data_IF_300761569373
#
_entry.id   IF_300761569373
#
_cell.length_a   1.000
_cell.length_b   1.000
_cell.length_c   1.000
_cell.angle_alpha   90.00
_cell.angle_beta   90.00
_cell.angle_gamma   90.00
#
_symmetry.space_group_name_H-M   'P 1'
#
loop_
_entity.id
_entity.type
_entity.pdbx_description
1 polymer ?
#
# COMPACT_ATOMS: atom_id res chain seq x y z
N UNK A 1 16.96 -6.92 -0.43
CA UNK A 1 16.32 -7.68 0.75
C UNK A 1 15.14 -7.56 0.34
N UNK A 2 14.55 -8.70 0.98
CA UNK A 2 12.98 -8.98 0.96
C UNK A 2 12.36 -8.22 1.94
N UNK A 3 11.71 -6.99 1.72
CA UNK A 3 11.49 -6.05 2.56
C UNK A 3 9.37 -6.80 2.39
N UNK A 4 9.21 -6.90 3.65
CA UNK A 4 7.55 -7.08 3.83
C UNK A 4 7.18 -5.48 4.17
N UNK A 5 6.13 -5.13 3.47
CA UNK A 5 5.61 -4.03 4.08
C UNK A 5 3.88 -4.33 4.31
N UNK A 6 3.42 -4.01 5.39
CA UNK A 6 2.01 -4.80 5.66
C UNK A 6 1.23 -3.62 6.64
N UNK A 7 0.10 -3.06 5.31
CA UNK A 7 -0.73 -2.18 6.30
C UNK A 7 -2.37 -2.56 6.46
N UNK A 8 -2.62 -2.32 7.52
CA UNK A 8 -4.01 -2.88 7.39
C UNK A 8 -4.90 -1.27 7.12
N UNK A 9 -5.65 -1.47 6.40
CA UNK A 9 -7.27 -1.06 5.84
C UNK A 9 -7.90 -0.27 7.11
N UNK A 10 -7.38 1.20 7.56
CA UNK A 10 -8.27 1.97 8.71
C UNK A 10 -8.73 3.04 7.83
N UNK A 11 -10.32 2.83 8.43
CA UNK A 11 -11.02 4.00 7.72
C UNK A 11 -10.55 5.49 7.86
N UNK A 12 -9.56 6.18 7.40
CA UNK A 12 -9.05 7.33 7.28
C UNK A 12 -9.90 8.18 6.54
N UNK A 13 -10.99 9.22 7.26
CA UNK A 13 -11.56 10.42 6.67
C UNK A 13 -10.24 11.08 5.89
N UNK A 14 -9.45 11.26 5.19
CA UNK A 14 -8.92 12.60 4.91
C UNK A 14 -9.21 12.87 3.38
N UNK A 15 -9.53 13.85 3.19
CA UNK A 15 -9.74 14.93 2.01
C UNK A 15 -8.60 15.31 1.31
N UNK A 16 -8.88 14.75 0.08
CA UNK A 16 -7.26 15.72 -0.69
C UNK A 16 -7.98 15.66 -2.05
N UNK A 17 -8.00 16.39 -2.77
CA UNK A 17 -8.42 16.76 -3.94
C UNK A 17 -7.31 16.11 -5.15
N UNK A 18 -7.15 15.21 -5.93
CA UNK A 18 -6.46 15.20 -6.99
C UNK A 18 -6.21 13.87 -7.62
N UNK A 19 -7.39 12.65 -6.64
CA UNK A 19 -7.30 11.39 -6.81
C UNK A 19 -7.36 11.09 -8.81
N UNK A 20 -6.48 10.52 -9.05
CA UNK A 20 -5.97 10.24 -10.75
C UNK A 20 -7.07 9.19 -11.23
N UNK A 21 -7.75 8.21 -9.99
CA UNK A 21 -8.49 7.08 -10.35
C UNK A 21 -10.20 7.59 -11.44
N UNK A 22 -10.01 7.64 -12.90
CA UNK A 22 -11.15 7.50 -13.41
C UNK A 22 -11.88 7.23 -13.07
N UNK A 23 -12.95 7.83 -12.34
CA UNK A 23 -14.40 7.25 -11.90
C UNK A 23 -14.88 6.69 -13.07
N UNK A 24 -14.87 4.84 -12.98
CA UNK A 24 -15.00 3.77 -13.53
C UNK A 24 -16.51 3.84 -13.75
N UNK A 25 -17.55 4.40 -14.51
CA UNK A 25 -19.15 4.31 -14.67
C UNK A 25 -19.26 2.59 -14.15
N UNK A 26 -20.25 2.40 -13.34
CA UNK A 26 -21.12 1.02 -12.48
C UNK A 26 -21.94 1.37 -14.17
N UNK A 27 -21.81 0.82 -15.36
CA UNK A 27 -23.24 0.09 -16.13
C UNK A 27 -23.89 -1.13 -15.53
N UNK A 28 -25.07 -1.22 -14.91
CA UNK A 28 -25.81 -2.11 -15.02
C UNK A 28 -25.85 -3.02 -14.80
N UNK A 29 -27.01 -3.68 -13.91
CA UNK A 29 -27.93 -4.46 -14.02
C UNK A 29 -29.29 -3.95 -13.83
N UNK A 30 -30.07 -3.63 -14.30
CA UNK A 30 -31.76 -3.50 -13.94
C UNK A 30 -31.99 -4.56 -13.62
N UNK A 31 -32.61 -5.01 -12.34
CA UNK A 31 -33.72 -5.83 -11.99
C UNK A 31 -35.29 -5.12 -11.77
N UNK A 32 -36.02 -5.59 -12.20
CA UNK A 32 -37.31 -5.26 -12.13
C UNK A 32 -38.23 -5.39 -11.14
N UNK A 33 -39.08 -5.05 -9.97
CA UNK A 33 -40.30 -5.56 -9.67
C UNK A 33 -40.44 -4.86 -8.18
N UNK A 34 -41.53 -4.12 -7.90
CA UNK A 34 -42.72 -4.34 -8.36
C UNK A 34 -43.32 -4.56 -6.52
N UNK A 35 -43.47 -4.07 -6.23
CA UNK A 35 -44.41 -3.75 -4.58
C UNK A 35 -44.90 -2.84 -4.24
N UNK A 36 -46.06 -2.39 -3.91
CA UNK A 36 -47.26 -1.46 -3.57
C UNK A 36 -47.36 -2.08 -2.37
N UNK A 37 -47.31 -1.35 -1.12
CA UNK A 37 -48.64 -1.09 0.07
C UNK A 37 -48.40 -0.50 1.27
N UNK A 38 -49.46 0.70 1.63
CA UNK A 38 -49.50 1.45 2.55
C UNK A 38 -49.91 0.88 3.95
N UNK A 39 -49.71 1.73 5.14
CA UNK A 39 -50.08 2.26 6.43
C UNK A 39 -49.26 1.84 7.69
N UNK A 40 -49.48 2.82 8.37
CA UNK A 40 -50.11 3.84 8.85
C UNK A 40 -50.17 3.61 9.98
N UNK A 41 -49.53 5.01 10.69
CA UNK A 41 -50.10 5.72 12.46
C UNK A 41 -49.72 4.68 13.19
N UNK A 42 -49.81 5.46 14.96
CA UNK A 42 -49.69 6.21 15.87
C UNK A 42 -48.65 6.10 16.92
N UNK A 43 -47.74 6.48 17.11
CA UNK A 43 -47.91 8.08 17.96
C UNK A 43 -47.15 7.92 19.40
N UNK A 44 -45.92 9.05 19.99
CA UNK A 44 -46.51 9.35 21.16
C UNK A 44 -45.10 10.25 20.98
N UNK A 45 -45.61 11.97 21.55
CA UNK A 45 -45.42 12.93 22.12
C UNK A 45 -43.98 13.30 22.79
N UNK A 46 -42.50 13.90 22.55
CA UNK A 46 -42.26 14.51 24.04
C UNK A 46 -40.70 14.40 24.03
N UNK A 47 -39.47 15.25 23.78
CA UNK A 47 -39.82 16.74 23.61
C UNK A 47 -39.18 17.35 22.72
N UNK A 48 -38.89 18.76 22.72
CA UNK A 48 -38.17 19.54 21.53
C UNK A 48 -37.27 20.16 22.29
N UNK A 49 -35.90 20.31 21.19
CA UNK A 49 -35.34 21.68 21.10
C UNK A 49 -33.83 21.08 20.86
N UNK A 50 -33.40 21.36 19.92
CA UNK A 50 -31.60 21.20 19.05
C UNK A 50 -31.27 21.36 17.53
N UNK A 51 -32.01 21.80 16.90
CA UNK A 51 -32.11 21.78 15.88
C UNK A 51 -30.15 21.29 15.17
N UNK A 52 -30.17 20.65 14.49
CA UNK A 52 -28.31 19.97 13.74
C UNK A 52 -28.96 19.54 12.36
N UNK A 53 -28.46 20.28 11.35
CA UNK A 53 -28.88 19.49 9.75
C UNK A 53 -28.04 18.47 9.58
N UNK A 54 -28.56 17.51 9.75
CA UNK A 54 -28.26 16.57 8.47
C UNK A 54 -27.48 15.14 9.26
N UNK A 55 -28.66 14.00 9.98
CA UNK A 55 -28.17 12.98 10.51
C UNK A 55 -27.89 12.39 9.37
N UNK A 56 -26.59 12.33 8.34
CA UNK A 56 -26.50 11.87 7.49
C UNK A 56 -25.50 10.27 8.32
N UNK A 57 -26.88 9.31 8.62
CA UNK A 57 -26.46 8.08 8.96
C UNK A 57 -25.07 7.22 8.14
N UNK A 58 -23.96 7.46 8.97
CA UNK A 58 -22.58 7.12 8.18
C UNK A 58 -22.93 5.74 7.75
N UNK A 59 -23.43 5.42 6.64
CA UNK A 59 -23.20 3.86 6.36
C UNK A 59 -22.08 3.45 6.50
N UNK A 60 -22.50 2.32 7.30
CA UNK A 60 -21.24 1.07 7.04
C UNK A 60 -20.83 1.10 6.22
N UNK A 61 -19.48 1.52 5.65
CA UNK A 61 -18.73 1.33 4.44
C UNK A 61 -18.34 -0.31 4.27
N UNK A 62 -19.01 -0.32 2.56
CA UNK A 62 -19.05 -1.60 2.40
C UNK A 62 -17.63 -1.85 1.82
N UNK A 63 -17.14 -3.09 1.80
CA UNK A 63 -16.08 -3.41 0.97
C UNK A 63 -16.15 -3.01 -0.79
N UNK A 64 -14.92 -1.99 -1.33
CA UNK A 64 -15.05 -2.58 -2.52
C UNK A 64 -14.00 -2.11 -3.04
N UNK A 65 -13.75 -2.20 -4.65
CA UNK A 65 -12.25 -2.55 -5.37
C UNK A 65 -11.21 -1.60 -4.58
N UNK A 66 -9.78 -2.53 -4.15
CA UNK A 66 -8.87 -1.08 -4.28
C UNK A 66 -8.25 -1.00 -5.70
N UNK A 67 -7.97 -0.21 -6.05
CA UNK A 67 -7.13 -0.05 -7.04
C UNK A 67 -5.43 0.62 -6.50
N UNK A 68 -4.33 -0.04 -7.32
CA UNK A 68 -3.18 0.59 -6.81
C UNK A 68 -2.22 0.47 -8.09
N UNK A 69 -1.46 1.61 -7.67
CA UNK A 69 -0.73 1.50 -8.73
C UNK A 69 0.59 1.78 -7.93
N UNK A 70 1.60 0.85 -8.27
CA UNK A 70 3.17 0.77 -7.09
C UNK A 70 4.04 0.68 -8.70
N UNK A 71 5.24 0.94 -7.68
CA UNK A 71 6.67 0.45 -8.35
C UNK A 71 7.75 0.42 -7.01
N UNK A 72 8.79 -0.36 -7.61
CA UNK A 72 9.74 -0.61 -6.22
C UNK A 72 11.30 -0.47 -7.56
N UNK A 73 12.60 0.09 -6.92
CA UNK A 73 13.53 -0.24 -7.21
C UNK A 73 14.03 -2.17 -7.42
N UNK A 74 14.14 -2.55 -8.65
CA UNK A 74 14.03 -3.87 -9.47
C UNK A 74 12.77 -4.37 -9.42
N UNK A 75 12.65 -4.57 -7.84
CA UNK A 75 11.92 -5.93 -8.18
C UNK A 75 10.57 -5.64 -6.94
N UNK A 76 9.36 -6.43 -7.08
CA UNK A 76 8.32 -6.80 -5.52
C UNK A 76 7.47 -7.55 -6.52
N UNK A 77 6.73 -8.05 -5.22
CA UNK A 77 5.34 -8.58 -5.59
C UNK A 77 4.34 -8.11 -4.83
N UNK A 78 3.13 -8.00 -5.37
CA UNK A 78 2.16 -7.17 -4.56
C UNK A 78 1.32 -8.38 -3.87
N UNK A 79 0.63 -8.64 -2.83
CA UNK A 79 -0.80 -9.33 -2.14
C UNK A 79 -1.48 -9.22 -1.38
N UNK A 80 -2.58 -9.56 -1.07
CA UNK A 80 -3.22 -9.58 0.68
C UNK A 80 -3.74 -10.37 1.02
N UNK A 81 -4.20 -10.15 2.31
CA UNK A 81 -4.96 -11.58 3.47
C UNK A 81 -5.01 -10.24 4.85
N UNK A 82 -4.80 -11.07 5.81
CA UNK A 82 -5.16 -10.89 6.89
C UNK A 82 -3.77 -10.28 7.64
N UNK A 83 -3.67 -9.83 8.80
CA UNK A 83 -2.35 -9.31 9.48
C UNK A 83 -1.42 -10.53 10.18
N UNK A 84 -2.03 -11.75 9.46
CA UNK A 84 -0.59 -12.62 10.34
C UNK A 84 -0.20 -13.96 9.08
N UNK A 85 -0.71 -13.30 7.80
CA UNK A 85 -0.87 -13.72 6.37
C UNK A 85 -0.90 -13.30 5.43
N UNK A 86 -0.67 -13.82 4.05
CA UNK A 86 -0.80 -13.31 2.82
C UNK A 86 -1.95 -14.50 2.48
N UNK A 87 -2.76 -14.30 1.38
CA UNK A 87 -3.75 -15.28 0.66
C UNK A 87 -3.55 -14.99 -0.49
N UNK A 88 -3.40 -13.88 -1.10
CA UNK A 88 -3.35 -13.73 -2.75
C UNK A 88 -1.81 -12.97 -3.12
N UNK A 89 -1.18 -13.82 -3.61
CA UNK A 89 -0.06 -12.99 -4.08
C UNK A 89 0.10 -13.05 -5.44
N UNK A 90 0.77 -11.39 -6.24
CA UNK A 90 0.56 -11.39 -7.75
C UNK A 90 1.75 -10.84 -7.86
N UNK A 91 2.30 -10.43 -8.96
CA UNK A 91 3.53 -9.82 -9.37
C UNK A 91 4.43 -10.64 -10.53
N UNK A 92 4.79 -9.77 -11.67
CA UNK A 92 5.55 -9.59 -12.50
C UNK A 92 6.00 -8.29 -13.57
N UNK A 93 7.26 -7.75 -14.31
CA UNK A 93 8.37 -8.28 -14.19
C UNK A 93 9.18 -7.14 -13.21
N UNK A 94 9.92 -7.69 -12.81
CA UNK A 94 11.30 -6.89 -12.60
C UNK A 94 11.82 -5.67 -13.71
N UNK A 95 12.15 -4.43 -13.12
CA UNK A 95 12.45 -3.71 -14.14
C UNK A 95 14.20 -4.00 -14.77
N UNK A 96 14.63 -4.40 -15.65
CA UNK A 96 16.22 -5.08 -15.97
C UNK A 96 16.80 -3.67 -15.73
N UNK A 97 16.53 -2.72 -16.13
CA UNK A 97 17.10 -1.45 -16.18
C UNK A 97 16.45 -0.22 -14.92
N UNK A 98 17.35 0.27 -14.55
CA UNK A 98 17.35 1.20 -13.52
C UNK A 98 16.24 2.10 -13.28
N UNK A 99 16.41 2.68 -14.89
CA UNK A 99 15.73 3.86 -15.19
C UNK A 99 14.21 3.33 -15.51
N UNK A 100 13.87 1.85 -15.98
CA UNK A 100 12.55 1.74 -16.01
C UNK A 100 11.33 1.58 -15.51
N UNK A 101 11.77 1.74 -13.77
CA UNK A 101 10.40 2.15 -12.75
C UNK A 101 10.25 3.36 -12.94
N UNK A 102 10.67 4.37 -13.45
CA UNK A 102 10.23 5.30 -13.91
C UNK A 102 9.30 6.19 -14.70
N UNK A 103 8.99 5.24 -15.97
CA UNK A 103 8.88 5.26 -17.15
C UNK A 103 7.39 4.98 -17.31
N UNK A 104 6.73 5.52 -18.29
CA UNK A 104 5.47 5.45 -18.26
C UNK A 104 4.92 3.92 -19.14
N UNK A 105 4.65 3.38 -18.86
CA UNK A 105 4.54 1.55 -20.04
C UNK A 105 5.31 0.69 -19.38
N UNK A 106 6.41 0.99 -18.70
CA UNK A 106 7.42 0.16 -17.88
C UNK A 106 7.27 -0.10 -16.54
N UNK A 107 7.23 1.19 -15.83
CA UNK A 107 7.67 1.78 -14.53
C UNK A 107 6.20 1.23 -13.80
N UNK A 108 5.64 2.09 -13.20
CA UNK A 108 4.63 2.00 -12.08
C UNK A 108 3.36 0.91 -12.72
N UNK A 109 3.38 0.04 -11.92
CA UNK A 109 1.97 -0.97 -12.73
C UNK A 109 0.63 -0.79 -11.63
N UNK A 110 -0.25 -1.33 -12.64
CA UNK A 110 -1.74 -1.25 -11.74
C UNK A 110 -2.26 -2.66 -11.77
N UNK A 111 -2.95 -2.44 -10.51
CA UNK A 111 -3.36 -3.59 -10.11
C UNK A 111 -5.01 -3.34 -9.66
N UNK A 112 -6.01 -4.27 -9.24
CA UNK A 112 -7.22 -3.89 -8.80
C UNK A 112 -7.49 -5.27 -7.54
N UNK A 113 -7.41 -4.86 -6.59
CA UNK A 113 -7.65 -5.70 -5.55
C UNK A 113 -9.19 -5.78 -5.90
N UNK A 114 -10.20 -7.26 -6.09
CA UNK A 114 -11.70 -7.49 -6.27
C UNK A 114 -11.92 -7.45 -4.37
N UNK A 115 -13.30 -7.04 -4.65
CA UNK A 115 -14.14 -6.28 -3.47
C UNK A 115 -14.42 -7.47 -2.23
N UNK A 116 -14.54 -8.61 -2.56
CA UNK A 116 -14.10 -9.96 -1.84
C UNK A 116 -13.13 -9.89 -1.50
N UNK A 117 -12.15 -9.32 -1.90
CA UNK A 117 -10.68 -9.55 -1.21
C UNK A 117 -9.79 -8.46 -0.59
N UNK A 118 -10.86 -7.20 -0.53
CA UNK A 118 -10.79 -5.74 0.01
C UNK A 118 -11.89 -5.77 1.09
N UNK A 119 -11.51 -6.94 2.32
CA UNK A 119 -12.94 -6.35 3.41
C UNK A 119 -12.22 -5.41 4.31
N UNK A 120 -12.40 -4.71 5.26
CA UNK A 120 -12.51 -3.06 5.63
C UNK A 120 -11.25 -3.76 6.52
N UNK A 121 -10.85 -4.84 7.05
CA UNK A 121 -9.95 -5.28 8.11
C UNK A 121 -8.58 -5.57 7.11
N UNK A 122 -9.04 -5.89 5.95
CA UNK A 122 -7.77 -6.57 4.88
C UNK A 122 -6.58 -5.72 5.13
N UNK A 123 -5.28 -6.70 4.88
CA UNK A 123 -4.30 -6.26 4.64
C UNK A 123 -3.54 -6.34 3.61
N UNK A 124 -2.81 -5.06 3.14
CA UNK A 124 -1.87 -5.14 1.79
C UNK A 124 -0.71 -5.36 2.25
N UNK A 125 0.05 -6.00 1.29
CA UNK A 125 1.31 -6.32 1.41
C UNK A 125 2.01 -6.07 -0.02
N UNK A 126 3.25 -5.82 -0.10
CA UNK A 126 4.37 -5.30 -0.54
C UNK A 126 5.86 -5.68 -0.54
N UNK A 127 6.02 -7.18 -1.36
CA UNK A 127 7.31 -7.78 -0.81
C UNK A 127 8.37 -7.11 -1.86
N UNK A 128 9.16 -6.42 -1.48
CA UNK A 128 10.40 -5.58 -2.25
C UNK A 128 11.26 -5.90 -2.38
N UNK A 129 12.48 -6.34 -3.35
CA UNK A 129 13.65 -6.71 -3.24
C UNK A 129 14.68 -5.42 -4.21
N UNK A 130 15.76 -5.46 -3.51
CA UNK A 130 16.81 -4.69 -4.81
C UNK A 130 18.22 -5.63 -5.18
N UNK A 131 18.79 -4.93 -5.90
CA UNK A 131 19.57 -5.32 -6.82
C UNK A 131 21.37 -4.79 -5.66
N UNK A 132 21.27 -3.72 -4.80
CA UNK A 132 21.71 -3.09 -3.98
C UNK A 132 22.86 -2.58 -4.95
N UNK A 133 22.57 -1.93 -6.27
CA UNK A 133 23.67 -1.21 -6.96
C UNK A 133 23.64 0.17 -6.72
N UNK A 134 22.77 1.42 -6.77
CA UNK A 134 22.48 2.49 -6.55
C UNK A 134 21.80 3.42 -5.67
N UNK A 135 20.25 3.16 -6.20
CA UNK A 135 18.90 3.76 -5.02
C UNK A 135 18.37 2.46 -4.20
N UNK A 136 17.61 2.66 -3.39
CA UNK A 136 16.22 1.25 -3.29
C UNK A 136 14.79 2.56 -2.65
N UNK A 137 14.08 2.05 -3.03
CA UNK A 137 12.53 2.30 -2.38
C UNK A 137 11.62 1.66 -3.32
N UNK A 138 11.00 1.96 -2.12
CA UNK A 138 9.15 1.25 -2.74
C UNK A 138 8.85 3.01 -2.82
N UNK A 139 7.38 2.68 -3.96
CA UNK A 139 6.65 4.13 -3.99
C UNK A 139 5.15 3.67 -5.11
N UNK A 140 3.91 4.06 -4.44
CA UNK A 140 2.42 3.55 -4.77
C UNK A 140 1.67 4.76 -4.08
N UNK A 141 0.62 4.06 -4.52
CA UNK A 141 -1.00 4.78 -4.38
C UNK A 141 -1.81 3.69 -4.30
N UNK A 142 -2.98 3.90 -3.41
CA UNK A 142 -3.94 2.59 -3.41
C UNK A 142 -5.28 3.62 -2.88
N UNK A 143 -6.22 3.25 -3.72
CA UNK A 143 -7.57 4.16 -3.70
C UNK A 143 -8.46 3.11 -3.41
N UNK A 144 -9.28 3.23 -2.49
CA UNK A 144 -10.30 2.08 -2.47
C UNK A 144 -11.75 2.85 -3.52
N UNK A 145 -12.47 2.10 -4.07
CA UNK A 145 -13.04 2.55 -5.01
C UNK A 145 -14.63 2.74 -4.32
N UNK A 146 -14.95 4.30 -4.92
CA UNK A 146 -16.21 4.55 -4.07
C UNK A 146 -16.13 5.57 -2.70
N UNK A 147 -14.75 6.02 -2.72
CA UNK A 147 -14.46 6.65 -1.57
C UNK A 147 -13.22 7.58 -2.29
N UNK A 148 -13.09 8.92 -1.58
CA UNK A 148 -12.07 9.60 -2.14
C UNK A 148 -10.49 10.06 -1.27
N UNK A 149 -11.15 8.74 -0.17
CA UNK A 149 -9.52 8.37 0.06
C UNK A 149 -8.52 7.73 -0.47
N UNK A 150 -7.42 8.47 -0.47
CA UNK A 150 -5.77 7.66 -0.91
C UNK A 150 -5.03 7.58 -0.10
N UNK A 151 -4.48 6.42 -0.35
CA UNK A 151 -3.16 5.88 0.71
C UNK A 151 -2.13 5.81 -0.16
N UNK A 152 -1.23 6.77 0.82
CA UNK A 152 -0.12 6.71 -0.65
C UNK A 152 1.01 5.96 0.64
N UNK A 153 2.45 5.75 -0.45
CA UNK A 153 3.34 5.57 0.23
C UNK A 153 3.97 6.63 1.27
N UNK A 154 4.23 6.45 1.99
CA UNK A 154 4.85 7.78 3.05
C UNK A 154 3.72 8.00 4.15
N UNK A 155 2.56 6.98 4.03
CA UNK A 155 1.50 7.43 4.94
C UNK A 155 1.94 6.88 6.19
N UNK A 156 1.88 7.73 7.63
CA UNK A 156 2.21 6.58 9.21
C UNK A 156 1.83 5.46 9.32
N UNK A 157 0.57 4.78 8.36
CA UNK A 157 0.04 3.66 9.06
C UNK A 157 0.86 2.38 8.05
N UNK A 158 2.03 2.84 7.29
CA UNK A 158 2.77 2.18 6.75
C UNK A 158 3.55 1.64 8.26
N UNK A 159 4.07 -0.25 8.06
CA UNK A 159 5.06 -1.02 8.63
C UNK A 159 5.88 -1.44 7.75
N UNK A 160 6.84 -1.94 8.08
CA UNK A 160 7.82 -2.44 7.34
C UNK A 160 8.76 -3.84 8.16
N UNK A 161 9.16 -4.88 7.24
CA UNK A 161 9.76 -5.68 8.51
C UNK A 161 10.74 -6.30 7.30
N UNK A 162 12.18 -5.51 7.64
CA UNK A 162 13.11 -6.51 6.77
C UNK A 162 13.35 -8.02 7.09
N UNK A 163 13.68 -8.31 6.54
CA UNK A 163 13.48 -10.18 6.33
C UNK A 163 15.25 -10.60 6.74
N UNK A 164 16.22 -9.92 6.02
CA UNK A 164 17.92 -10.09 5.64
C UNK A 164 17.85 -11.35 4.08
N UNK A 165 16.49 -11.78 3.70
CA UNK A 165 16.96 -12.53 2.79
C UNK A 165 17.13 -12.05 1.51
N UNK A 166 18.13 -12.65 0.89
CA UNK A 166 18.73 -12.52 -0.53
C UNK A 166 17.90 -13.09 -1.70
N UNK A 167 17.58 -12.29 -2.74
CA UNK A 167 16.46 -12.64 -3.82
C UNK A 167 17.32 -11.94 -5.14
N UNK A 168 18.12 -12.21 -6.18
CA UNK A 168 18.43 -11.52 -7.33
C UNK A 168 17.33 -11.05 -7.85
N UNK A 169 17.39 -9.76 -7.48
CA UNK A 169 16.88 -8.54 -8.59
C UNK A 169 17.00 -8.10 -9.96
N UNK A 170 18.36 -7.94 -9.99
CA UNK A 170 18.91 -8.08 -11.64
C UNK A 170 18.79 -9.18 -12.57
N UNK A 171 18.44 -10.68 -11.88
CA UNK A 171 17.88 -11.76 -13.06
C UNK A 171 16.18 -11.44 -13.37
N UNK A 172 15.84 -11.54 -14.39
CA UNK A 172 14.63 -11.59 -15.29
C UNK A 172 14.13 -12.38 -15.38
N UNK A 173 14.81 -14.05 -14.79
CA UNK A 173 14.10 -15.14 -14.34
C UNK A 173 13.45 -15.46 -12.90
N UNK A 174 14.27 -14.30 -11.94
CA UNK A 174 14.46 -15.08 -10.89
C UNK A 174 13.16 -14.35 -10.29
N UNK A 175 12.02 -15.06 -9.68
CA UNK A 175 10.59 -15.12 -9.37
C UNK A 175 10.70 -14.52 -7.66
N UNK A 176 11.42 -14.49 -7.35
CA UNK A 176 11.41 -13.50 -5.63
C UNK A 176 10.98 -15.00 -4.93
N UNK A 177 10.58 -14.52 -3.32
CA UNK A 177 10.14 -15.55 -2.65
C UNK A 177 8.99 -15.98 -3.23
N UNK A 178 8.32 -17.16 -2.17
CA UNK A 178 7.41 -18.09 -2.64
C UNK A 178 6.27 -17.11 -1.22
N UNK A 179 5.17 -17.97 -1.40
CA UNK A 179 4.08 -17.45 -0.69
C UNK A 179 4.41 -17.89 0.82
N UNK A 180 4.71 -19.38 0.62
CA UNK A 180 5.03 -20.14 1.67
C UNK A 180 6.12 -19.05 2.52
N UNK A 181 7.49 -18.73 1.74
CA UNK A 181 8.38 -17.97 2.68
C UNK A 181 7.56 -16.80 3.31
N UNK A 182 6.84 -16.04 2.17
CA UNK A 182 6.76 -14.68 2.87
C UNK A 182 6.02 -14.87 3.85
N UNK A 183 5.00 -15.90 4.11
CA UNK A 183 3.87 -15.97 5.20
C UNK A 183 5.10 -16.51 6.29
N UNK A 184 5.59 -16.99 6.38
CA UNK A 184 6.78 -17.40 7.41
C UNK A 184 7.85 -16.61 7.83
N UNK A 185 7.89 -15.07 6.90
CA UNK A 185 8.56 -14.01 7.39
C UNK A 185 7.23 -13.32 8.16
N UNK A 186 5.64 -12.87 7.76
CA UNK A 186 5.11 -12.34 8.81
C UNK A 186 4.84 -12.75 9.61
N UNK A 187 5.12 -14.26 9.92
CA UNK A 187 4.58 -14.73 11.08
C UNK A 187 5.96 -14.40 12.18
N UNK A 188 7.25 -14.47 12.00
CA UNK A 188 8.88 -14.15 12.26
C UNK A 188 8.66 -12.96 12.99
N UNK A 189 8.30 -11.84 11.93
CA UNK A 189 7.95 -10.59 12.04
C UNK A 189 6.51 -10.09 13.16
N UNK A 190 6.29 -10.94 13.20
CA UNK A 190 4.71 -10.58 13.75
C UNK A 190 4.88 -11.06 15.40
N UNK A 191 6.01 -12.37 15.25
CA UNK A 191 6.15 -12.59 16.88
C UNK A 191 7.53 -12.13 17.50
N UNK A 192 8.06 -11.44 16.86
CA UNK A 192 9.88 -10.47 17.42
C UNK A 192 10.50 -11.15 17.25
N UNK A 193 10.86 -12.17 16.34
CA UNK A 193 11.68 -13.51 16.72
C UNK A 193 13.03 -13.50 15.58
N UNK A 194 12.68 -12.43 14.83
CA UNK A 194 14.12 -12.27 13.70
C UNK A 194 15.22 -11.78 14.27
N UNK A 195 16.75 -12.38 13.60
CA UNK A 195 17.70 -12.35 14.09
C UNK A 195 18.11 -10.26 13.73
N UNK A 196 18.28 -10.13 15.00
CA UNK A 196 18.49 -8.21 14.58
C UNK A 196 19.93 -8.33 14.19
N UNK A 197 20.67 -8.77 14.32
CA UNK A 197 21.86 -8.04 13.79
C UNK A 197 21.84 -8.51 11.95
N UNK A 198 20.77 -9.19 11.82
CA UNK A 198 20.38 -9.43 10.24
C UNK A 198 19.09 -9.01 9.60
N UNK A 199 18.49 -8.38 10.54
CA UNK A 199 16.91 -8.37 10.09
C UNK A 199 16.19 -7.24 10.74
N UNK A 200 15.02 -6.71 10.86
CA UNK A 200 14.79 -5.76 11.37
C UNK A 200 14.25 -6.34 13.11
N UNK A 201 14.11 -7.96 12.99
CA UNK A 201 13.70 -8.78 14.03
C UNK A 201 12.22 -8.51 14.58
N UNK A 202 11.24 -7.56 14.05
CA UNK A 202 10.09 -7.71 14.22
C UNK A 202 9.36 -6.66 12.75
N UNK A 203 8.45 -6.24 12.84
CA UNK A 203 7.69 -5.03 12.57
C UNK A 203 8.04 -3.37 13.31
N UNK A 204 8.73 -2.80 11.96
CA UNK A 204 8.93 -1.16 12.31
C UNK A 204 8.03 -0.29 11.73
N UNK A 205 7.97 1.27 12.15
CA UNK A 205 6.87 2.04 11.16
C UNK A 205 7.96 3.55 11.47
N UNK A 206 7.45 4.56 10.92
CA UNK A 206 8.16 5.77 10.76
C UNK A 206 8.61 6.42 12.62
N UNK A 207 7.48 5.72 13.32
CA UNK A 207 7.88 5.74 14.64
C UNK A 207 8.60 5.22 15.50
N UNK A 208 9.33 4.02 14.78
CA UNK A 208 10.26 3.06 15.05
C UNK A 208 9.31 1.74 15.44
N UNK A 209 9.92 1.11 16.35
CA UNK A 209 9.23 -0.34 17.00
C UNK A 209 7.61 -0.73 16.73
N UNK A 210 7.30 -1.30 15.88
CA UNK A 210 5.81 -1.84 16.72
C UNK A 210 6.09 -2.86 16.92
N UNK A 211 6.80 -3.86 16.44
CA UNK A 211 6.59 -5.40 17.57
C UNK A 211 7.62 -5.18 18.54
N UNK A 212 7.58 -5.23 19.26
CA UNK A 212 8.58 -5.21 20.67
C UNK A 212 10.42 -5.32 20.50
N UNK A 213 10.77 -4.50 20.78
CA UNK A 213 11.96 -4.89 20.52
C UNK A 213 12.53 -4.82 19.23
N UNK A 214 11.51 -4.97 18.26
CA UNK A 214 12.55 -4.33 16.92
C UNK A 214 13.38 -3.22 16.65
N UNK A 215 14.21 -3.64 15.65
CA UNK A 215 15.12 -2.54 15.53
C UNK A 215 15.82 -1.36 14.18
N UNK A 216 15.56 -0.48 13.90
CA UNK A 216 15.66 0.03 12.33
C UNK A 216 14.30 0.94 12.38
N UNK A 217 14.00 1.62 11.50
CA UNK A 217 12.58 1.89 11.25
C UNK A 217 12.26 2.47 9.92
N UNK A 218 11.06 2.59 9.29
CA UNK A 218 10.75 3.17 8.36
C UNK A 218 11.36 4.38 7.75
N UNK A 219 11.88 4.35 6.89
CA UNK A 219 12.22 6.20 6.41
C UNK A 219 11.27 6.41 5.14
N UNK A 220 11.14 7.04 5.59
CA UNK A 220 9.83 8.19 4.10
C UNK A 220 11.33 9.22 3.86
N UNK A 221 11.13 9.33 2.41
CA UNK A 221 12.12 10.10 1.35
C UNK A 221 11.26 11.33 0.77
N UNK A 222 11.55 11.86 0.09
CA UNK A 222 10.54 12.62 -0.79
C UNK A 222 9.73 12.05 -1.62
N UNK A 223 9.00 12.81 -1.56
CA UNK A 223 7.54 13.10 -2.97
C UNK A 223 8.10 12.57 -4.34
N UNK A 224 6.82 12.56 -4.79
CA UNK A 224 6.89 12.04 -6.55
C UNK A 224 6.64 13.19 -6.86
N UNK A 225 7.19 14.54 -6.94
CA UNK A 225 7.57 15.73 -7.32
C UNK A 225 8.63 16.00 -7.11
N UNK A 226 9.78 15.91 -6.38
CA UNK A 226 11.16 16.67 -5.82
C UNK A 226 11.95 16.12 -7.37
N UNK A 227 11.69 16.78 -8.42
CA UNK A 227 13.06 16.81 -9.58
C UNK A 227 14.42 16.87 -8.75
N UNK A 228 14.74 17.52 -8.00
CA UNK A 228 16.26 17.53 -6.92
C UNK A 228 16.41 16.10 -6.23
N UNK A 229 15.71 15.30 -6.27
CA UNK A 229 15.91 14.69 -5.17
C UNK A 229 16.74 13.00 -5.61
N UNK A 230 16.61 12.32 -4.86
CA UNK A 230 17.30 10.86 -4.99
C UNK A 230 16.67 10.16 -6.54
N UNK A 231 15.29 10.21 -6.34
CA UNK A 231 14.98 9.50 -7.02
C UNK A 231 14.51 10.69 -8.12
N UNK A 232 14.24 10.43 -9.84
CA UNK A 232 13.94 10.58 -10.92
C UNK A 232 12.20 10.51 -10.34
N UNK A 233 11.30 11.64 -10.91
CA UNK A 233 9.89 11.48 -10.70
C UNK A 233 9.45 10.16 -11.62
N UNK A 234 8.96 9.78 -11.22
CA UNK A 234 8.19 8.34 -11.26
C UNK A 234 7.20 8.65 -12.73
N UNK A 235 6.29 8.01 -13.65
CA UNK A 235 5.54 8.14 -14.39
C UNK A 235 3.66 8.80 -13.48
N UNK A 236 3.60 10.30 -13.91
CA UNK A 236 2.82 10.71 -13.40
C UNK A 236 1.48 10.53 -13.97
N UNK A 237 0.52 10.28 -13.34
CA UNK A 237 -0.97 10.19 -13.82
C UNK A 237 -1.70 11.30 -14.66
N UNK A 238 -2.20 10.95 -15.81
CA UNK A 238 -2.61 12.00 -16.70
C UNK A 238 -4.65 11.65 -17.03
N UNK A 239 -4.69 12.83 -17.53
CA UNK A 239 -6.43 13.48 -17.67
C UNK A 239 -6.79 11.94 -18.88
N UNK A 240 -5.65 11.76 -19.47
CA UNK A 240 -5.98 10.41 -20.56
C UNK A 240 -6.14 9.06 -19.99
N UNK A 241 -6.12 8.91 -18.53
CA UNK A 241 -5.98 7.64 -17.64
C UNK A 241 -5.30 7.13 -17.60
N UNK A 242 -3.98 7.59 -18.37
CA UNK A 242 -2.09 6.62 -17.70
C UNK A 242 -1.98 6.69 -16.36
N UNK A 243 -1.48 4.90 -16.12
CA UNK A 243 -1.54 4.81 -15.14
C UNK A 243 -0.12 5.70 -14.64
N UNK A 244 -0.07 6.14 -13.25
CA UNK A 244 1.21 6.61 -12.95
C UNK A 244 0.74 6.86 -11.73
N UNK A 245 1.94 7.49 -11.04
CA UNK A 245 2.22 7.46 -9.10
C UNK A 245 1.81 9.33 -9.15
N UNK A 246 0.83 9.55 -7.81
CA UNK A 246 0.93 10.77 -7.45
C UNK A 246 1.38 11.79 -7.14
N UNK A 247 1.92 13.28 -7.31
CA UNK A 247 3.07 13.54 -6.69
C UNK A 247 3.15 13.45 -5.30
N UNK A 248 1.86 13.27 -4.55
CA UNK A 248 1.68 12.94 -2.50
C UNK A 248 2.83 11.74 -2.70
N UNK A 249 2.65 10.56 -2.69
CA UNK A 249 3.24 9.86 -2.74
C UNK A 249 4.77 9.82 -2.58
N UNK A 250 5.27 9.18 -1.66
CA UNK A 250 6.81 9.36 -0.98
C UNK A 250 7.80 8.11 -1.03
N UNK A 251 8.72 7.97 -1.47
CA UNK A 251 9.19 6.86 -1.18
C UNK A 251 10.05 6.42 0.01
N UNK A 252 9.44 5.07 0.34
CA UNK A 252 9.43 4.40 1.31
C UNK A 252 10.63 3.31 1.59
N UNK A 253 11.74 2.83 2.44
CA UNK A 253 12.55 1.78 2.57
C UNK A 253 12.91 1.61 4.03
N UNK A 254 13.27 0.23 4.36
CA UNK A 254 13.60 -0.17 5.48
C UNK A 254 14.89 0.90 5.81
N UNK A 255 15.16 1.09 7.15
CA UNK A 255 16.62 2.04 7.96
C UNK A 255 17.10 1.18 8.81
N UNK A 256 18.39 0.59 8.63
CA UNK A 256 17.86 -0.65 10.28
C UNK A 256 19.37 0.21 11.32
N UNK A 257 19.55 1.60 11.06
CA UNK A 257 20.19 2.84 12.31
C UNK A 257 19.33 4.06 11.96
N UNK A 258 18.46 3.88 10.93
CA UNK A 258 17.54 5.48 10.67
C UNK A 258 18.26 6.21 9.55
N UNK A 259 19.24 6.31 9.48
CA UNK A 259 19.85 7.17 8.34
C UNK A 259 19.55 7.20 6.92
N UNK A 260 20.05 7.69 5.98
CA UNK A 260 19.25 7.45 4.24
C UNK A 260 19.17 6.37 3.80
N UNK A 261 17.93 5.63 3.71
CA UNK A 261 18.00 4.23 3.55
C UNK A 261 17.79 4.04 2.40
N UNK A 262 17.64 5.01 1.29
CA UNK A 262 17.68 5.29 -0.37
C UNK A 262 18.60 5.14 -1.39
N UNK A 263 20.33 5.27 -0.50
CA UNK A 263 21.23 5.06 -1.45
C UNK A 263 22.08 3.98 -0.82
N UNK A 264 22.57 2.97 -1.96
CA UNK A 264 22.89 1.93 -1.28
C UNK A 264 24.79 2.56 -0.49
N UNK A 265 24.34 2.42 0.65
CA UNK A 265 25.72 2.08 1.35
C UNK A 265 26.82 1.23 2.24
N UNK A 266 27.23 0.84 2.60
CA UNK A 266 27.83 -0.48 2.88
C UNK A 266 27.44 -0.43 4.33
N UNK A 267 26.85 0.26 5.05
CA UNK A 267 25.78 0.33 6.43
C UNK A 267 24.33 -0.13 6.04
N UNK A 268 23.69 0.09 5.13
CA UNK A 268 22.07 0.23 4.68
C UNK A 268 21.63 -1.26 4.31
N UNK A 269 23.31 -2.20 4.22
CA UNK A 269 22.82 -3.49 3.86
C UNK A 269 22.44 -4.79 4.54
N UNK A 270 22.15 -4.45 5.70
CA UNK A 270 21.63 -5.50 7.02
C UNK A 270 20.14 -6.07 6.51
#
# INVERSE_FOLDING_TARGET
MALSAAMGLYAGCGSDEGSAFPDGDASARADAGGGTSSGGSSGTSGITSGGLPGDGGAGTQKPTPVDVVFTADNAYKFGWGTADRLDQVEGRPFSTNAGDIFNCGTGPEAYTVPADAAPLDAYLYVVAWDDRAVTQGALGQFKRRETEAVLYTGDPAWEVCATGLPFPAADSTAQGPDTATINAEIERCTAGTGDKEKTSGGWVSAAGAVTPGAVGALVVGEDNSAADGDFPITCLPNDAGQPGIDSAAKWMWYSPDGANAFRNNETNRT
#
